data_IF_777729895628
#
_entry.id   IF_777729895628
#
_cell.length_a   1.000
_cell.length_b   1.000
_cell.length_c   1.000
_cell.angle_alpha   90.00
_cell.angle_beta   90.00
_cell.angle_gamma   90.00
#
_symmetry.space_group_name_H-M   'P 1'
#
loop_
_entity.id
_entity.type
_entity.pdbx_description
1 polymer ?
#
# COMPACT_ATOMS: atom_id res chain seq x y z
N UNK A 1 -5.36 10.11 -11.34
CA UNK A 1 -5.20 10.21 -13.01
C UNK A 1 -5.71 10.68 -13.53
N UNK A 2 -6.77 12.05 -12.98
CA UNK A 2 -7.95 12.56 -13.55
C UNK A 2 -7.34 13.68 -13.95
N UNK A 3 -7.47 14.12 -15.77
CA UNK A 3 -6.90 15.61 -16.45
C UNK A 3 -6.15 15.89 -17.19
N UNK A 4 -5.21 15.18 -17.62
CA UNK A 4 -4.49 15.19 -18.87
C UNK A 4 -4.80 14.18 -20.02
N UNK A 5 -4.78 14.80 -21.44
CA UNK A 5 -4.87 14.04 -22.00
C UNK A 5 -4.19 12.69 -22.97
N UNK A 6 -4.37 12.14 -21.60
CA UNK A 6 -3.38 11.03 -21.54
C UNK A 6 -3.94 9.80 -22.50
N UNK A 7 -3.39 9.57 -24.19
CA UNK A 7 -3.85 8.26 -24.71
C UNK A 7 -3.10 7.29 -24.45
N UNK A 8 -3.60 6.59 -24.02
CA UNK A 8 -3.54 4.99 -23.83
C UNK A 8 -3.98 4.64 -25.21
N UNK A 9 -2.83 3.59 -25.85
CA UNK A 9 -3.48 3.23 -27.13
C UNK A 9 -3.17 1.45 -27.07
N UNK A 10 -3.92 0.72 -27.43
CA UNK A 10 -3.73 -0.88 -27.42
C UNK A 10 -2.58 -0.48 -28.28
N UNK A 11 -1.97 -1.74 -27.89
CA UNK A 11 -0.38 -1.82 -28.67
C UNK A 11 -0.91 -3.20 -29.41
N UNK A 12 -0.76 -4.25 -28.51
CA UNK A 12 -1.42 -5.44 -29.35
C UNK A 12 -1.85 -6.43 -28.24
N UNK A 13 -2.15 -7.64 -28.79
CA UNK A 13 -2.52 -8.87 -27.72
C UNK A 13 -2.07 -10.48 -28.11
N UNK A 14 -2.02 -11.07 -26.91
CA UNK A 14 -1.60 -12.47 -27.51
C UNK A 14 -2.41 -13.46 -26.16
N UNK A 15 -2.32 -14.82 -26.02
CA UNK A 15 -2.73 -15.60 -25.28
C UNK A 15 -1.65 -16.39 -24.44
N UNK A 16 -2.16 -16.54 -23.54
CA UNK A 16 -0.89 -17.37 -22.50
C UNK A 16 -1.56 -18.10 -21.70
N UNK A 17 -1.31 -19.75 -21.64
CA UNK A 17 -1.71 -20.51 -20.92
C UNK A 17 -1.28 -20.09 -19.11
N UNK A 18 -2.47 -20.35 -18.37
CA UNK A 18 -2.43 -20.55 -16.80
C UNK A 18 -2.98 -21.74 -16.15
N UNK A 19 -2.22 -22.34 -15.93
CA UNK A 19 -2.88 -23.60 -15.69
C UNK A 19 -3.51 -24.38 -16.31
N UNK A 20 -4.83 -24.96 -16.54
CA UNK A 20 -5.27 -25.47 -17.54
C UNK A 20 -6.06 -24.39 -18.60
N UNK A 21 -6.24 -23.37 -18.32
CA UNK A 21 -6.54 -22.09 -18.69
C UNK A 21 -5.84 -21.33 -19.82
N UNK A 22 -6.66 -21.38 -20.89
CA UNK A 22 -5.81 -20.29 -22.30
C UNK A 22 -6.40 -18.61 -21.74
N UNK A 23 -5.83 -17.84 -21.68
CA UNK A 23 -5.99 -16.47 -21.19
C UNK A 23 -5.70 -15.80 -22.04
N UNK A 24 -6.18 -14.79 -22.12
CA UNK A 24 -5.96 -13.39 -23.08
C UNK A 24 -5.38 -12.32 -22.13
N UNK A 25 -4.30 -11.81 -23.14
CA UNK A 25 -3.31 -10.86 -22.90
C UNK A 25 -3.49 -9.48 -23.36
N UNK A 26 -4.17 -8.29 -23.02
CA UNK A 26 -3.76 -7.42 -23.90
C UNK A 26 -2.67 -6.45 -23.64
N UNK A 27 -2.29 -5.79 -24.16
CA UNK A 27 -1.39 -4.65 -23.68
C UNK A 27 -1.61 -3.08 -24.00
N UNK A 28 -1.79 -2.25 -23.40
CA UNK A 28 -1.99 -1.25 -23.55
C UNK A 28 -0.78 -0.51 -23.02
N UNK A 29 -0.30 1.18 -23.85
CA UNK A 29 0.85 1.72 -23.38
C UNK A 29 0.16 3.15 -23.39
N UNK A 30 1.05 3.87 -23.01
CA UNK A 30 1.32 5.60 -22.18
C UNK A 30 2.57 5.57 -21.64
N UNK A 31 3.09 6.84 -22.32
CA UNK A 31 4.01 7.56 -21.92
C UNK A 31 3.52 8.67 -20.69
N UNK A 32 4.00 8.61 -19.75
CA UNK A 32 3.78 10.05 -18.34
C UNK A 32 5.04 10.26 -17.87
N UNK A 33 5.40 11.57 -17.97
CA UNK A 33 6.75 12.07 -17.61
C UNK A 33 7.91 11.46 -18.18
N UNK A 34 8.65 10.95 -19.38
CA UNK A 34 9.56 10.18 -19.74
C UNK A 34 9.33 8.59 -18.99
N UNK A 35 8.56 8.20 -19.02
CA UNK A 35 8.34 6.83 -17.71
C UNK A 35 7.36 6.10 -18.81
N UNK A 36 7.57 5.24 -19.65
CA UNK A 36 7.07 3.96 -19.97
C UNK A 36 5.88 3.32 -19.11
N UNK A 37 4.82 3.52 -19.31
CA UNK A 37 3.92 2.72 -18.43
C UNK A 37 2.85 1.35 -19.60
N UNK A 38 2.70 0.24 -19.09
CA UNK A 38 2.33 -0.91 -19.66
C UNK A 38 1.12 -1.40 -18.76
N UNK A 39 -0.04 -1.05 -19.12
CA UNK A 39 -1.20 -2.23 -18.80
C UNK A 39 -1.60 -3.45 -18.90
N UNK A 40 -1.49 -3.98 -18.63
CA UNK A 40 -2.17 -5.63 -18.77
C UNK A 40 -3.61 -5.31 -18.49
N UNK A 41 -4.66 -5.50 -20.14
CA UNK A 41 -5.59 -5.71 -20.39
C UNK A 41 -6.05 -6.83 -20.50
N UNK A 42 -7.26 -7.26 -19.31
CA UNK A 42 -8.07 -8.27 -19.16
C UNK A 42 -9.15 -8.28 -18.65
N UNK A 43 -10.93 -7.77 -19.78
CA UNK A 43 -11.95 -8.06 -18.89
C UNK A 43 -12.20 -8.41 -17.50
N UNK A 44 -11.98 -10.06 -18.26
CA UNK A 44 -12.42 -11.22 -16.78
C UNK A 44 -11.63 -11.29 -15.28
N UNK A 45 -10.11 -10.57 -15.59
CA UNK A 45 -9.52 -10.11 -14.13
C UNK A 45 -10.03 -9.08 -13.44
N UNK A 46 -9.92 -7.83 -14.31
CA UNK A 46 -9.59 -6.64 -13.71
C UNK A 46 -10.77 -5.57 -14.36
N UNK A 47 -11.92 -6.26 -14.38
CA UNK A 47 -13.31 -5.23 -14.83
C UNK A 47 -13.90 -4.96 -13.24
N UNK A 48 -14.00 -5.55 -11.97
CA UNK A 48 -14.58 -5.20 -10.99
C UNK A 48 -14.09 -4.41 -10.41
N UNK A 49 -14.92 -3.36 -9.87
CA UNK A 49 -15.37 -2.00 -8.89
C UNK A 49 -14.28 -1.96 -7.80
N UNK A 50 -13.83 -2.85 -7.73
CA UNK A 50 -12.23 -2.78 -6.55
C UNK A 50 -11.47 -3.90 -7.10
N UNK A 51 -10.37 -2.90 -6.13
CA UNK A 51 -9.19 -4.22 -6.73
C UNK A 51 -8.72 -5.58 -6.74
N UNK A 52 -9.64 -5.76 -4.82
CA UNK A 52 -9.49 -7.09 -4.38
C UNK A 52 -11.26 -7.47 -4.12
N UNK A 53 -11.54 -8.80 -4.53
CA UNK A 53 -12.54 -9.53 -4.31
C UNK A 53 -12.64 -10.05 -2.92
N UNK A 54 -12.09 -11.32 -3.75
CA UNK A 54 -12.19 -12.65 -2.74
C UNK A 54 -11.11 -13.91 -3.28
N UNK A 55 -10.50 -14.37 -2.02
CA UNK A 55 -9.88 -15.62 -2.25
C UNK A 55 -10.66 -16.90 -2.91
N UNK A 56 -10.47 -17.59 -3.67
CA UNK A 56 -9.13 -17.69 -4.30
C UNK A 56 -9.14 -17.16 -5.58
N UNK A 57 -10.33 -16.00 -5.95
CA UNK A 57 -10.07 -15.59 -7.25
C UNK A 57 -8.92 -14.57 -7.14
N UNK A 58 -8.17 -13.45 -6.35
CA UNK A 58 -7.61 -12.86 -6.14
C UNK A 58 -5.85 -13.59 -6.74
N UNK A 59 -5.95 -14.83 -5.98
CA UNK A 59 -4.83 -15.71 -6.01
C UNK A 59 -4.96 -15.82 -7.63
N UNK A 60 -5.77 -16.28 -8.08
CA UNK A 60 -5.68 -16.52 -9.52
C UNK A 60 -5.54 -15.06 -10.60
N UNK A 61 -6.13 -14.25 -9.94
CA UNK A 61 -5.85 -12.75 -10.77
C UNK A 61 -4.19 -12.68 -10.60
N UNK A 62 -3.73 -12.48 -9.44
CA UNK A 62 -1.98 -12.55 -9.46
C UNK A 62 -1.52 -12.98 -10.11
N UNK A 63 -1.78 -14.52 -10.01
CA UNK A 63 -1.20 -15.47 -10.73
C UNK A 63 -0.82 -15.10 -12.60
N UNK A 64 -2.49 -14.98 -12.82
CA UNK A 64 -2.45 -14.65 -14.44
C UNK A 64 -1.27 -13.13 -14.30
N UNK A 65 -1.43 -12.11 -13.78
CA UNK A 65 -0.62 -10.68 -13.79
C UNK A 65 0.49 -11.19 -13.32
N UNK A 66 1.41 -12.29 -12.66
CA UNK A 66 2.75 -12.25 -12.32
C UNK A 66 3.49 -12.61 -13.96
N UNK A 67 2.57 -13.90 -14.52
CA UNK A 67 2.92 -14.60 -15.51
C UNK A 67 3.02 -13.90 -16.63
N UNK A 68 1.32 -12.71 -16.86
CA UNK A 68 1.83 -11.86 -17.96
C UNK A 68 3.19 -10.66 -18.36
N UNK A 69 3.23 -10.31 -17.01
CA UNK A 69 4.08 -9.35 -16.96
C UNK A 69 5.30 -9.82 -17.91
N UNK A 70 5.64 -11.32 -17.35
CA UNK A 70 6.73 -11.82 -18.08
C UNK A 70 6.72 -12.17 -19.61
N UNK A 71 5.09 -12.54 -19.88
CA UNK A 71 5.33 -13.08 -21.08
C UNK A 71 5.28 -11.55 -22.41
N UNK A 72 4.63 -10.27 -21.53
CA UNK A 72 4.57 -9.33 -22.37
C UNK A 72 5.70 -8.40 -22.99
N UNK A 73 7.59 -8.99 -21.86
CA UNK A 73 8.34 -8.49 -22.03
C UNK A 73 8.90 -8.91 -23.65
N UNK A 74 9.00 -9.60 -24.14
CA UNK A 74 9.68 -10.44 -25.29
C UNK A 74 8.47 -9.74 -26.59
N UNK A 75 7.35 -9.48 -26.16
CA UNK A 75 6.09 -8.92 -27.63
C UNK A 75 6.53 -7.42 -27.47
N UNK A 76 6.86 -6.41 -26.26
CA UNK A 76 6.84 -5.25 -25.91
C UNK A 76 8.96 -5.00 -26.63
N UNK A 77 9.37 -5.87 -26.85
CA UNK A 77 10.87 -6.20 -27.45
C UNK A 77 11.43 -4.99 -26.28
N UNK A 78 11.00 -5.42 -24.68
CA UNK A 78 11.83 -4.81 -23.66
C UNK A 78 12.49 -5.77 -23.17
N UNK A 79 13.70 -5.90 -23.10
CA UNK A 79 14.56 -6.69 -21.75
C UNK A 79 15.34 -5.85 -20.86
N UNK A 80 14.39 -5.57 -19.36
CA UNK A 80 14.99 -5.16 -18.64
C UNK A 80 16.54 -6.29 -17.88
N UNK A 81 16.80 -5.58 -17.06
CA UNK A 81 18.06 -6.03 -16.27
C UNK A 81 17.96 -6.20 -14.96
N UNK A 82 16.94 -5.50 -14.20
CA UNK A 82 16.06 -5.86 -13.59
C UNK A 82 14.40 -5.77 -13.34
N UNK A 83 13.67 -6.55 -12.75
CA UNK A 83 12.21 -6.45 -12.36
C UNK A 83 12.20 -6.42 -10.88
N UNK A 84 11.18 -5.22 -10.85
CA UNK A 84 10.78 -5.21 -9.24
C UNK A 84 9.93 -5.11 -8.69
N UNK A 85 9.31 -5.99 -7.87
CA UNK A 85 7.82 -6.62 -7.41
C UNK A 85 7.73 -6.43 -6.39
N UNK A 86 6.47 -5.93 -6.00
CA UNK A 86 5.86 -5.70 -4.63
C UNK A 86 4.80 -6.30 -4.44
N UNK A 87 4.96 -6.19 -2.99
CA UNK A 87 3.87 -7.56 -2.33
C UNK A 87 3.81 -9.12 -3.16
N UNK A 88 3.06 -9.43 -2.31
CA UNK A 88 2.18 -10.77 -2.66
C UNK A 88 1.61 -10.93 -3.92
N UNK A 89 0.84 -9.50 -4.35
CA UNK A 89 0.31 -9.48 -6.25
C UNK A 89 1.26 -10.08 -7.48
N UNK A 90 2.75 -9.86 -6.77
CA UNK A 90 3.80 -9.61 -8.29
C UNK A 90 4.62 -10.94 -7.33
N UNK A 91 4.57 -12.14 -6.17
CA UNK A 91 5.18 -12.82 -5.42
C UNK A 91 5.18 -13.92 -6.36
N UNK A 92 4.67 -14.20 -7.54
CA UNK A 92 4.84 -15.38 -8.60
C UNK A 92 5.38 -14.83 -9.10
N UNK A 93 6.01 -13.66 -9.76
CA UNK A 93 7.39 -13.43 -10.99
C UNK A 93 8.36 -14.23 -10.91
N UNK A 94 9.09 -13.65 -9.74
CA UNK A 94 10.20 -14.38 -9.50
C UNK A 94 10.12 -15.96 -9.37
N UNK A 95 9.44 -16.63 -9.62
CA UNK A 95 9.05 -17.48 -9.24
C UNK A 95 8.75 -18.71 -10.75
N UNK A 96 7.93 -17.65 -11.47
CA UNK A 96 7.73 -17.98 -12.86
C UNK A 96 8.57 -17.75 -13.58
N UNK A 97 9.72 -16.75 -13.34
CA UNK A 97 11.24 -16.43 -13.99
C UNK A 97 11.79 -17.97 -13.91
N UNK A 98 11.98 -18.38 -12.81
CA UNK A 98 12.91 -19.39 -12.34
C UNK A 98 12.04 -20.46 -12.95
N UNK A 99 10.95 -20.90 -13.09
CA UNK A 99 10.09 -21.99 -13.97
C UNK A 99 10.23 -22.69 -15.01
N UNK A 100 9.82 -21.50 -15.94
CA UNK A 100 9.51 -21.48 -17.08
C UNK A 100 10.09 -20.69 -18.38
N UNK A 101 10.56 -19.20 -17.85
CA UNK A 101 11.55 -18.22 -18.37
C UNK A 101 12.31 -18.53 -18.64
N UNK A 102 12.85 -18.37 -17.78
CA UNK A 102 14.88 -18.95 -17.69
C UNK A 102 15.57 -19.71 -18.52
N UNK A 103 13.93 -20.73 -19.44
CA UNK A 103 14.63 -21.47 -20.50
C UNK A 103 14.82 -20.68 -21.94
N UNK A 104 14.40 -19.54 -22.13
CA UNK A 104 14.34 -18.78 -23.24
C UNK A 104 15.65 -17.45 -22.84
N UNK A 105 16.54 -17.65 -23.67
CA UNK A 105 18.27 -16.40 -23.38
C UNK A 105 17.40 -14.99 -23.66
N UNK A 106 15.82 -14.68 -23.75
CA UNK A 106 15.40 -13.13 -23.69
C UNK A 106 15.86 -13.02 -22.51
N UNK A 107 15.48 -14.09 -21.60
CA UNK A 107 15.47 -13.90 -20.02
C UNK A 107 17.07 -14.36 -18.84
N UNK A 108 17.93 -14.80 -19.80
CA UNK A 108 19.01 -14.84 -18.81
C UNK A 108 19.68 -13.64 -18.65
N UNK A 109 19.91 -13.46 -16.69
CA UNK A 109 20.51 -12.54 -16.12
C UNK A 109 19.94 -11.78 -15.88
N UNK A 110 18.37 -11.36 -16.23
CA UNK A 110 17.59 -10.77 -15.62
C UNK A 110 17.47 -11.05 -14.27
N UNK A 111 17.59 -9.95 -13.23
CA UNK A 111 17.62 -9.96 -11.82
C UNK A 111 16.07 -9.55 -11.05
N UNK A 112 16.07 -9.94 -10.31
CA UNK A 112 14.96 -9.77 -9.44
C UNK A 112 14.19 -8.92 -8.18
N UNK A 113 14.38 -8.14 -7.75
CA UNK A 113 13.84 -7.49 -6.51
C UNK A 113 12.64 -7.69 -6.30
N UNK A 114 12.27 -8.19 -4.48
CA UNK A 114 10.71 -7.90 -4.02
C UNK A 114 11.02 -7.21 -3.12
N UNK A 115 10.12 -6.68 -3.54
CA UNK A 115 9.77 -5.14 -2.11
C UNK A 115 8.52 -5.94 -1.07
N UNK A 116 8.78 -5.98 0.13
CA UNK A 116 7.77 -5.91 1.32
C UNK A 116 7.06 -4.74 1.62
N UNK A 117 5.75 -4.50 1.34
CA UNK A 117 5.41 -2.96 2.14
C UNK A 117 4.48 -3.44 3.08
N UNK A 118 3.86 -4.82 3.52
CA UNK A 118 2.80 -4.81 4.21
C UNK A 118 3.26 -6.50 4.39
N UNK A 119 3.97 -7.29 5.35
CA UNK A 119 4.42 -8.15 5.66
C UNK A 119 2.65 -9.26 6.21
N UNK A 120 1.96 -8.26 6.59
CA UNK A 120 0.60 -8.99 7.18
C UNK A 120 -0.11 -9.76 5.69
N UNK A 121 -0.04 -9.42 4.46
CA UNK A 121 -0.79 -9.29 3.69
C UNK A 121 -0.09 -10.49 2.44
N UNK A 122 -0.41 -11.82 2.23
CA UNK A 122 1.06 -12.64 2.09
C UNK A 122 0.54 -13.30 0.70
N UNK A 123 -0.61 -13.53 0.23
CA UNK A 123 -1.72 -14.46 -0.61
C UNK A 123 -1.61 -15.93 -0.78
N UNK A 124 -2.82 -16.41 0.18
CA UNK A 124 -2.17 -17.92 0.96
C UNK A 124 -3.27 -18.47 0.96
N UNK A 125 -3.54 -19.58 0.33
CA UNK A 125 -4.45 -20.17 0.19
C UNK A 125 -4.04 -22.13 -0.55
N UNK A 126 -4.87 -23.17 -0.08
CA UNK A 126 -4.42 -24.49 -0.21
C UNK A 126 -3.34 -25.02 -1.23
N UNK A 127 -2.87 -25.55 -1.14
CA UNK A 127 -1.77 -26.35 -1.93
C UNK A 127 -2.45 -26.85 -3.52
N UNK A 128 -3.45 -27.59 -3.11
CA UNK A 128 -4.36 -28.09 -4.54
C UNK A 128 -4.68 -26.71 -5.38
N UNK A 129 -5.25 -26.38 -4.71
CA UNK A 129 -5.64 -25.22 -5.24
C UNK A 129 -4.89 -24.16 -6.21
N UNK A 130 -3.71 -23.98 -5.79
CA UNK A 130 -2.76 -22.93 -6.19
C UNK A 130 -2.10 -23.40 -7.22
N UNK A 131 -1.82 -24.89 -7.05
CA UNK A 131 -1.43 -25.96 -8.02
C UNK A 131 -1.73 -25.64 -9.23
N UNK A 132 -3.50 -26.33 -9.10
CA UNK A 132 -4.34 -25.90 -10.36
C UNK A 132 -4.28 -24.70 -10.85
N UNK A 133 -4.43 -23.17 -10.74
CA UNK A 133 -4.28 -22.23 -11.16
C UNK A 133 -3.21 -21.49 -11.59
N UNK A 134 -2.13 -22.00 -10.91
CA UNK A 134 -0.46 -21.65 -11.17
C UNK A 134 0.28 -22.19 -12.28
N UNK A 135 -0.35 -23.45 -12.73
CA UNK A 135 0.67 -24.51 -13.17
C UNK A 135 1.85 -25.19 -12.74
N UNK A 136 2.03 -24.43 -11.85
CA UNK A 136 3.92 -24.42 -11.34
C UNK A 136 3.40 -25.99 -11.04
N UNK A 137 4.30 -26.80 -11.01
CA UNK A 137 4.97 -28.60 -10.95
C UNK A 137 5.02 -28.20 -9.24
N UNK A 138 5.22 -29.96 -8.47
CA UNK A 138 5.37 -30.02 -7.39
C UNK A 138 6.54 -29.26 -6.16
N UNK A 139 7.46 -29.38 -7.44
CA UNK A 139 8.55 -28.90 -6.76
C UNK A 139 8.75 -27.80 -5.98
N UNK A 140 7.22 -26.57 -6.66
CA UNK A 140 7.55 -25.45 -6.46
C UNK A 140 6.77 -25.16 -4.52
N UNK A 141 6.13 -26.34 -4.29
CA UNK A 141 4.86 -26.17 -2.85
C UNK A 141 6.17 -26.98 -1.89
N UNK A 142 7.38 -27.41 -1.85
CA UNK A 142 8.01 -27.92 -0.75
C UNK A 142 8.24 -26.28 0.32
N UNK A 143 8.21 -27.16 1.61
CA UNK A 143 8.49 -26.09 2.26
C UNK A 143 9.37 -25.41 2.37
N UNK A 144 10.65 -25.29 1.49
CA UNK A 144 11.86 -24.32 1.19
C UNK A 144 11.40 -23.30 0.40
N UNK A 145 10.14 -23.38 -0.25
CA UNK A 145 9.65 -22.82 -1.31
C UNK A 145 8.38 -22.05 -1.29
N UNK A 146 7.22 -22.26 -1.70
CA UNK A 146 5.77 -21.90 -1.41
C UNK A 146 5.00 -22.17 -0.37
N UNK A 147 5.39 -23.41 -0.34
CA UNK A 147 4.90 -23.89 1.04
C UNK A 147 4.97 -23.35 2.36
N UNK A 148 3.89 -22.70 3.43
CA UNK A 148 3.65 -22.40 4.52
C UNK A 148 2.98 -22.91 5.09
N UNK A 149 3.25 -23.66 6.30
CA UNK A 149 2.25 -24.06 7.58
C UNK A 149 0.97 -25.43 6.32
N UNK A 150 1.34 -26.14 5.16
CA UNK A 150 0.68 -26.62 4.78
C UNK A 150 0.07 -25.69 3.51
N UNK A 151 -0.42 -24.53 2.97
CA UNK A 151 -0.75 -23.73 2.41
C UNK A 151 0.08 -23.24 1.25
N UNK A 152 -0.03 -22.61 0.60
CA UNK A 152 1.13 -22.17 -0.86
C UNK A 152 0.72 -20.57 -0.67
N UNK A 153 2.26 -19.71 -0.54
CA UNK A 153 2.28 -18.24 0.05
C UNK A 153 2.82 -17.78 -0.96
N UNK A 154 2.53 -16.26 -2.02
CA UNK A 154 2.87 -16.16 -2.81
C UNK A 154 3.67 -15.10 -2.80
N UNK A 155 3.96 -14.70 -1.34
CA UNK A 155 4.71 -13.53 -0.96
C UNK A 155 6.14 -14.29 -0.51
N UNK A 156 5.85 -15.46 0.13
CA UNK A 156 6.51 -16.10 0.48
C UNK A 156 7.66 -17.08 -1.06
N UNK A 157 7.10 -17.31 -2.06
CA UNK A 157 7.40 -17.30 -3.33
C UNK A 157 8.31 -16.16 -3.78
N UNK A 158 8.36 -15.15 -4.01
CA UNK A 158 8.65 -13.85 -4.24
C UNK A 158 9.92 -13.91 -3.37
N UNK A 159 9.68 -14.31 -2.13
CA UNK A 159 11.05 -13.69 -1.01
C UNK A 159 12.18 -14.39 -1.67
N UNK A 160 11.73 -16.37 -1.64
CA UNK A 160 12.87 -17.10 -1.42
C UNK A 160 13.30 -17.09 -3.13
N UNK A 161 12.72 -16.75 -4.13
CA UNK A 161 13.26 -16.70 -5.49
C UNK A 161 13.55 -15.05 -6.25
N UNK A 162 13.47 -14.07 -5.03
CA UNK A 162 14.54 -13.06 -5.35
C UNK A 162 15.66 -12.84 -5.53
N UNK A 163 16.51 -12.18 -6.30
CA UNK A 163 17.65 -11.98 -6.16
C UNK A 163 18.17 -11.31 -4.97
N UNK A 164 17.26 -10.21 -4.64
CA UNK A 164 17.08 -9.28 -3.29
C UNK A 164 16.29 -8.94 -2.47
N UNK A 165 15.89 -8.49 -1.83
CA UNK A 165 14.39 -8.53 -1.00
C UNK A 165 14.43 -7.04 -0.03
N UNK A 166 13.98 -6.22 -0.26
CA UNK A 166 13.90 -4.68 0.39
C UNK A 166 12.32 -4.58 0.87
N UNK A 167 12.36 -3.77 1.76
CA UNK A 167 11.21 -3.24 2.76
C UNK A 167 11.07 -1.74 2.71
N UNK A 168 10.18 -1.37 3.51
CA UNK A 168 10.33 0.18 3.62
C UNK A 168 10.67 1.18 4.57
N UNK A 169 11.35 0.45 5.43
CA UNK A 169 12.15 0.72 6.55
C UNK A 169 13.13 0.39 7.34
N UNK A 170 14.14 0.60 7.91
CA UNK A 170 15.40 0.05 8.37
C UNK A 170 14.85 -0.49 9.31
N UNK A 171 14.05 -0.07 10.50
CA UNK A 171 13.15 -0.67 11.64
C UNK A 171 12.11 -1.76 11.50
N UNK A 172 11.71 -1.88 10.02
CA UNK A 172 10.77 -3.26 9.89
C UNK A 172 11.61 -3.81 9.18
N UNK A 173 12.83 -3.70 8.60
CA UNK A 173 13.16 -4.98 8.25
C UNK A 173 14.12 -5.43 9.73
N UNK A 174 14.30 -4.88 10.71
CA UNK A 174 14.45 -5.85 11.99
C UNK A 174 13.33 -6.20 12.50
N UNK A 175 11.92 -5.40 12.67
CA UNK A 175 10.96 -5.77 13.02
C UNK A 175 10.68 -7.55 12.80
N UNK A 176 10.46 -7.36 10.94
CA UNK A 176 9.73 -8.39 10.54
C UNK A 176 10.71 -9.79 10.55
N UNK A 177 11.64 -9.81 11.07
CA UNK A 177 12.55 -10.95 11.31
C UNK A 177 12.52 -11.26 12.92
N UNK A 178 11.42 -10.98 13.81
CA UNK A 178 11.12 -11.20 14.98
C UNK A 178 9.60 -12.21 14.65
N UNK A 179 9.63 -13.37 15.84
CA UNK A 179 8.53 -13.90 15.48
C UNK A 179 7.28 -13.04 15.94
N UNK A 180 7.62 -11.99 16.74
CA UNK A 180 6.08 -11.30 16.95
C UNK A 180 5.44 -10.45 15.48
N UNK A 181 6.48 -9.50 14.85
CA UNK A 181 6.23 -8.82 13.33
C UNK A 181 6.45 -9.54 12.07
N UNK A 182 6.88 -10.99 12.27
CA UNK A 182 7.53 -11.63 11.30
C UNK A 182 6.04 -12.31 10.41
N UNK A 183 5.08 -12.41 11.12
CA UNK A 183 3.67 -12.92 10.65
C UNK A 183 3.82 -14.38 9.84
N UNK A 184 4.68 -15.09 10.54
CA UNK A 184 5.24 -16.73 10.36
C UNK A 184 6.24 -16.43 8.80
N UNK A 185 6.85 -16.02 8.66
CA UNK A 185 7.70 -15.86 8.16
C UNK A 185 9.37 -15.26 8.54
N UNK A 186 9.35 -14.87 9.63
CA UNK A 186 10.37 -14.85 10.29
C UNK A 186 11.56 -15.44 10.65
N UNK A 187 11.74 -17.14 10.15
CA UNK A 187 12.47 -18.06 9.96
C UNK A 187 13.14 -17.70 8.70
N UNK A 188 12.13 -17.51 7.29
CA UNK A 188 12.55 -17.01 6.33
C UNK A 188 13.06 -15.56 6.38
N UNK A 189 13.04 -14.47 6.69
CA UNK A 189 13.43 -13.24 6.87
C UNK A 189 14.96 -13.52 7.54
N UNK A 190 15.06 -14.10 8.29
CA UNK A 190 16.28 -14.08 9.30
C UNK A 190 17.49 -15.21 8.35
N UNK A 191 17.01 -16.05 7.54
CA UNK A 191 17.36 -16.64 6.86
C UNK A 191 18.16 -15.54 5.07
N UNK A 192 17.07 -14.63 4.97
CA UNK A 192 17.51 -13.71 3.96
C UNK A 192 18.21 -12.72 4.57
N UNK A 193 18.78 -12.39 5.79
CA UNK A 193 18.99 -10.83 6.49
C UNK A 193 19.67 -10.37 5.61
N UNK A 194 21.11 -11.52 5.34
CA UNK A 194 21.85 -10.37 4.07
C UNK A 194 21.64 -9.85 2.88
N UNK A 195 20.40 -10.59 2.62
CA UNK A 195 19.58 -9.97 1.31
C UNK A 195 18.46 -8.74 1.49
N UNK A 196 17.75 -8.54 2.71
CA UNK A 196 17.08 -7.82 3.17
C UNK A 196 17.55 -6.55 3.49
N UNK A 197 16.94 -5.27 3.01
CA UNK A 197 17.43 -4.02 3.28
C UNK A 197 15.74 -2.92 3.75
N UNK A 198 16.38 -2.22 4.73
CA UNK A 198 14.77 -1.07 4.91
C UNK A 198 15.48 -0.23 4.20
N UNK A 199 14.52 -0.05 3.23
CA UNK A 199 14.35 1.59 2.22
C UNK A 199 13.49 2.78 2.88
N UNK A 200 13.66 3.70 3.33
CA UNK A 200 12.44 4.36 3.92
C UNK A 200 11.79 5.05 2.17
N UNK A 201 10.67 4.97 2.50
CA UNK A 201 9.62 5.63 0.95
C UNK A 201 10.15 7.27 1.40
N UNK A 202 9.86 7.47 -0.05
CA UNK A 202 9.30 9.18 -0.14
C UNK A 202 8.48 9.85 -0.13
N UNK A 203 8.05 10.90 0.43
CA UNK A 203 6.86 12.02 -0.18
C UNK A 203 6.97 12.58 -1.01
N UNK A 204 6.25 12.79 -1.76
CA UNK A 204 6.48 13.97 -3.40
C UNK A 204 6.11 15.20 -2.54
N UNK A 205 7.38 16.02 -2.50
CA UNK A 205 7.60 17.53 -2.20
C UNK A 205 7.16 18.78 -2.93
N UNK A 206 6.55 18.19 -4.15
CA UNK A 206 5.84 19.14 -5.11
C UNK A 206 4.46 19.19 -4.84
N UNK A 207 3.96 18.07 -4.17
CA UNK A 207 2.55 17.97 -3.61
C UNK A 207 2.35 18.16 -1.82
N UNK A 208 2.92 17.76 -1.43
CA UNK A 208 3.39 17.80 0.03
C UNK A 208 3.81 19.05 0.88
N UNK A 209 3.72 20.31 0.07
CA UNK A 209 4.66 21.28 0.46
C UNK A 209 3.73 22.59 1.16
N UNK A 210 3.76 22.75 2.26
CA UNK A 210 3.16 23.89 3.00
C UNK A 210 3.18 25.17 2.38
N UNK A 211 4.37 25.60 1.71
CA UNK A 211 4.25 27.11 0.77
C UNK A 211 3.98 26.86 -0.43
N UNK A 212 3.54 25.77 -1.19
CA UNK A 212 2.75 26.00 -2.50
C UNK A 212 1.25 25.06 -2.74
N UNK A 213 1.27 24.23 -1.55
CA UNK A 213 -0.18 23.40 -1.54
C UNK A 213 -1.49 23.99 -1.71
N UNK A 214 -2.21 24.28 -2.76
CA UNK A 214 -3.60 24.46 -3.31
C UNK A 214 -4.62 24.13 -2.46
N UNK A 215 -4.15 23.20 -1.50
CA UNK A 215 -5.47 22.03 -1.16
C UNK A 215 -5.63 23.19 0.35
N UNK A 216 -4.81 23.94 1.29
CA UNK A 216 -4.50 24.42 1.90
C UNK A 216 -4.95 26.41 2.25
N UNK A 217 -5.68 26.77 3.04
CA UNK A 217 -6.38 27.98 3.29
C UNK A 217 -5.22 29.01 3.27
N UNK A 218 -4.25 28.42 4.17
CA UNK A 218 -2.73 29.89 3.75
C UNK A 218 -1.51 29.05 3.98
N UNK A 219 -0.82 29.47 2.90
CA UNK A 219 0.86 29.20 2.90
C UNK A 219 1.98 29.60 3.68
N UNK A 220 2.51 28.60 4.14
CA UNK A 220 3.43 28.99 5.05
C UNK A 220 4.95 28.34 4.83
N UNK A 221 5.68 28.15 5.73
CA UNK A 221 6.98 27.92 5.64
C UNK A 221 7.65 28.02 7.20
N UNK A 222 8.89 26.97 7.39
CA UNK A 222 9.55 26.89 8.38
C UNK A 222 9.63 28.16 9.10
N UNK A 223 9.68 29.67 8.95
CA UNK A 223 9.64 30.64 9.37
C UNK A 223 8.29 31.22 10.23
N UNK A 224 7.17 31.23 9.57
CA UNK A 224 5.92 31.83 9.76
C UNK A 224 4.91 30.81 10.22
N UNK A 225 4.86 29.38 10.12
CA UNK A 225 4.34 28.09 10.51
C UNK A 225 3.28 28.71 11.50
N UNK A 226 3.97 28.82 13.09
CA UNK A 226 3.32 29.24 14.16
C UNK A 226 2.40 30.30 14.01
N UNK A 227 2.35 31.45 13.15
CA UNK A 227 0.88 32.23 12.98
C UNK A 227 0.31 31.95 11.76
N UNK A 228 0.63 31.03 10.74
CA UNK A 228 -0.25 31.13 9.38
C UNK A 228 -0.56 29.69 10.17
N UNK A 229 -0.42 28.25 10.62
CA UNK A 229 -0.87 26.95 10.67
C UNK A 229 -2.46 27.48 11.82
N UNK A 230 -2.53 28.41 12.91
CA UNK A 230 -3.54 28.78 13.33
C UNK A 230 -4.99 29.45 12.40
N UNK A 231 -4.65 30.07 10.97
CA UNK A 231 -5.73 30.40 9.95
C UNK A 231 -6.03 28.95 9.44
N UNK A 232 -5.39 28.40 9.23
CA UNK A 232 -5.69 27.01 8.91
C UNK A 232 -6.27 26.07 9.46
N UNK A 233 -6.13 26.50 10.92
CA UNK A 233 -6.77 25.38 12.09
C UNK A 233 -8.30 26.11 12.16
N UNK A 234 -8.16 27.33 12.85
CA UNK A 234 -10.05 28.02 12.61
C UNK A 234 -10.81 27.82 11.10
N UNK A 235 -9.98 27.65 9.92
CA UNK A 235 -10.52 27.51 8.70
C UNK A 235 -11.26 25.80 8.81
N UNK A 236 -10.18 24.67 9.28
CA UNK A 236 -10.84 23.69 9.64
C UNK A 236 -11.59 23.22 10.46
N UNK A 237 -11.97 24.13 11.64
CA UNK A 237 -12.72 24.01 12.90
C UNK A 237 -14.17 24.80 12.12
N UNK A 238 -14.27 25.78 11.13
CA UNK A 238 -15.36 26.25 10.84
C UNK A 238 -15.90 24.99 9.65
N UNK A 239 -15.18 24.83 8.99
CA UNK A 239 -15.57 23.49 7.76
C UNK A 239 -16.20 22.85 8.37
N UNK A 240 -15.51 22.02 9.34
CA UNK A 240 -16.05 20.30 10.36
C UNK A 240 -16.79 20.83 11.24
N UNK A 241 -17.67 21.89 11.86
CA UNK A 241 -18.63 21.97 12.41
C UNK A 241 -17.53 22.11 14.32
N UNK A 242 -16.37 22.45 13.73
CA UNK A 242 -16.05 22.48 15.33
C UNK A 242 -16.15 23.67 16.20
N UNK A 243 -15.95 23.71 17.61
CA UNK A 243 -15.73 25.11 17.74
C UNK A 243 -14.65 25.78 17.82
N UNK A 244 -14.61 27.17 17.04
CA UNK A 244 -13.66 27.81 16.62
C UNK A 244 -12.63 28.26 17.87
N UNK A 245 -11.92 27.50 18.09
CA UNK A 245 -11.09 27.62 19.36
C UNK A 245 -9.84 27.86 19.07
N UNK A 246 -8.52 28.93 18.56
CA UNK A 246 -7.48 29.03 18.18
C UNK A 246 -6.15 28.22 19.24
N UNK A 247 -6.91 28.39 20.47
CA UNK A 247 -5.88 27.86 21.55
C UNK A 247 -6.30 26.26 21.80
N UNK A 248 -7.41 25.80 21.02
CA UNK A 248 -7.48 24.05 21.56
C UNK A 248 -6.61 22.87 20.76
N UNK A 249 -6.06 22.31 21.53
CA UNK A 249 -5.19 21.27 20.65
C UNK A 249 -5.95 20.60 19.62
N UNK A 250 -5.65 20.96 18.68
CA UNK A 250 -6.47 19.99 17.13
C UNK A 250 -5.40 18.55 17.10
N UNK A 251 -6.13 17.79 17.10
CA UNK A 251 -5.35 16.38 16.94
C UNK A 251 -5.82 15.81 15.63
N UNK A 252 -5.08 15.19 14.44
CA UNK A 252 -5.28 15.07 12.90
C UNK A 252 -5.25 13.45 13.65
N UNK A 253 -6.03 12.87 12.65
CA UNK A 253 -5.78 11.81 12.21
C UNK A 253 -6.53 11.03 10.77
N UNK A 254 -5.12 10.75 10.03
CA UNK A 254 -5.77 10.12 8.56
C UNK A 254 -5.28 9.05 8.76
N UNK A 255 -6.19 8.24 8.21
CA UNK A 255 -5.53 6.42 8.32
C UNK A 255 -6.94 5.39 7.15
N UNK A 256 -6.59 4.45 7.03
CA UNK A 256 -7.41 3.36 7.01
C UNK A 256 -7.60 2.60 8.58
N UNK A 257 -9.38 2.85 8.27
CA UNK A 257 -9.66 2.32 10.08
C UNK A 257 -9.77 1.11 9.76
N UNK A 258 -8.47 0.43 10.61
CA UNK A 258 -8.18 -0.89 10.46
C UNK A 258 -7.81 -1.14 11.99
N UNK A 259 -7.78 -2.23 12.06
CA UNK A 259 -7.06 -2.79 13.50
C UNK A 259 -5.11 -2.68 13.97
N UNK A 260 -5.20 -2.77 13.01
CA UNK A 260 -3.38 -2.48 12.94
C UNK A 260 -2.95 -1.36 13.29
N UNK A 261 -4.07 0.04 13.20
CA UNK A 261 -4.05 1.35 13.54
C UNK A 261 -4.59 1.82 14.77
N UNK A 262 -4.55 0.55 15.82
CA UNK A 262 -4.48 0.76 17.51
C UNK A 262 -5.85 1.80 18.08
N UNK A 263 -6.80 1.95 17.04
CA UNK A 263 -8.28 2.44 17.63
C UNK A 263 -8.68 1.91 18.59
N UNK A 264 -8.67 0.93 19.01
CA UNK A 264 -8.78 0.16 20.28
C UNK A 264 -8.32 1.31 21.82
N UNK A 265 -6.79 2.24 21.39
CA UNK A 265 -6.57 2.27 22.44
C UNK A 265 -7.04 3.99 22.35
N UNK A 266 -7.09 4.33 21.14
CA UNK A 266 -7.91 5.48 21.10
C UNK A 266 -9.38 6.14 21.39
N UNK A 267 -9.88 4.19 21.26
CA UNK A 267 -11.83 4.10 21.92
C UNK A 267 -11.79 4.74 23.56
N UNK A 268 -10.84 3.74 24.12
CA UNK A 268 -10.54 3.68 26.08
C UNK A 268 -10.41 4.77 25.92
N UNK A 269 -9.24 6.24 25.67
CA UNK A 269 -8.75 7.75 26.00
C UNK A 269 -10.19 8.49 25.96
N UNK A 270 -11.18 8.26 24.76
CA UNK A 270 -11.64 9.07 24.09
C UNK A 270 -12.43 10.26 25.16
N UNK A 271 -13.24 9.61 26.07
CA UNK A 271 -13.86 10.24 26.99
C UNK A 271 -12.96 10.98 27.64
N UNK A 272 -12.06 10.80 28.20
CA UNK A 272 -10.94 11.79 28.85
C UNK A 272 -10.43 12.50 28.37
N UNK A 273 -10.09 12.70 27.59
CA UNK A 273 -9.51 13.60 25.84
C UNK A 273 -10.31 14.23 25.47
N UNK A 274 -11.67 14.26 25.73
CA UNK A 274 -12.58 15.30 25.07
C UNK A 274 -12.95 16.06 26.34
N UNK A 275 -12.68 16.12 27.62
CA UNK A 275 -12.85 16.69 28.82
C UNK A 275 -11.87 17.55 28.93
N UNK A 276 -10.45 17.87 28.11
CA UNK A 276 -9.80 19.18 28.05
C UNK A 276 -10.04 20.06 26.71
N UNK A 277 -8.78 21.05 26.61
CA UNK A 277 -9.11 21.66 25.37
C UNK A 277 -8.73 20.84 24.33
N UNK A 278 -9.37 20.07 23.88
CA UNK A 278 -8.39 18.80 22.79
C UNK A 278 -10.14 18.88 21.58
N UNK A 279 -8.79 18.76 20.49
CA UNK A 279 -10.42 18.65 19.37
C UNK A 279 -9.52 17.74 18.40
N UNK A 280 -10.69 16.08 17.92
CA UNK A 280 -9.74 15.62 17.02
C UNK A 280 -10.89 15.62 15.62
N UNK A 281 -9.93 15.41 14.66
CA UNK A 281 -10.28 15.42 13.37
C UNK A 281 -10.01 14.06 13.02
N UNK A 282 -10.56 12.87 12.57
CA UNK A 282 -10.48 11.69 11.77
C UNK A 282 -10.66 11.45 10.28
N UNK A 283 -10.08 11.33 9.67
CA UNK A 283 -10.43 11.40 8.09
C UNK A 283 -9.69 9.53 7.67
N UNK A 284 -10.77 9.04 7.06
CA UNK A 284 -10.48 7.72 6.59
C UNK A 284 -11.49 6.60 6.50
N UNK A 285 -11.87 5.32 5.87
CA UNK A 285 -12.51 4.35 6.07
C UNK A 285 -11.92 2.99 6.44
N UNK A 286 -12.45 2.05 6.55
CA UNK A 286 -12.78 0.72 6.61
C UNK A 286 -13.16 -0.20 7.56
N UNK A 287 -12.75 -0.59 8.89
CA UNK A 287 -13.39 -1.72 9.24
C UNK A 287 -14.53 -1.06 10.02
N UNK A 288 -15.99 -1.28 9.57
CA UNK A 288 -17.83 -0.91 10.40
C UNK A 288 -17.22 -0.41 11.62
N UNK A 289 -16.92 -0.92 12.48
CA UNK A 289 -16.74 -1.36 14.04
C UNK A 289 -16.41 0.31 14.25
N UNK A 290 -15.05 0.65 13.55
CA UNK A 290 -14.27 1.92 13.66
C UNK A 290 -15.02 2.90 13.15
N UNK A 291 -15.32 2.69 12.19
CA UNK A 291 -16.22 3.85 11.67
C UNK A 291 -17.54 4.02 12.55
N UNK A 292 -17.99 3.29 12.80
CA UNK A 292 -19.33 3.86 13.63
C UNK A 292 -19.15 4.24 15.28
N UNK A 293 -17.67 3.70 15.24
CA UNK A 293 -16.87 4.36 16.64
C UNK A 293 -16.79 6.00 16.57
N UNK A 294 -15.96 6.35 15.62
CA UNK A 294 -16.17 7.72 15.28
C UNK A 294 -17.23 8.50 14.70
N UNK A 295 -18.16 8.08 14.01
CA UNK A 295 -19.69 8.13 14.04
C UNK A 295 -19.70 8.97 15.57
N UNK A 296 -20.12 7.85 16.41
CA UNK A 296 -20.51 7.63 17.80
C UNK A 296 -19.83 8.98 18.37
N UNK A 297 -18.59 8.81 18.63
CA UNK A 297 -17.56 9.98 19.42
C UNK A 297 -17.80 11.82 18.59
N UNK A 298 -18.38 11.58 17.37
CA UNK A 298 -18.58 12.55 16.70
C UNK A 298 -20.29 13.02 16.92
N UNK A 299 -20.53 12.09 17.29
CA UNK A 299 -22.08 12.32 17.92
C UNK A 299 -22.09 13.05 19.49
N UNK A 300 -21.02 12.16 19.89
CA UNK A 300 -21.16 12.32 21.30
C UNK A 300 -20.88 13.54 21.82
N UNK A 301 -19.35 14.12 21.14
CA UNK A 301 -18.62 15.26 21.51
C UNK A 301 -18.88 16.01 19.89
N UNK A 302 -20.32 16.91 19.90
CA UNK A 302 -20.50 17.65 18.61
C UNK A 302 -19.31 18.98 19.00
N UNK A 303 -18.76 19.86 18.26
CA UNK A 303 -18.22 20.66 18.41
C UNK A 303 -16.63 20.35 18.52
N UNK A 304 -16.18 19.12 19.29
CA UNK A 304 -14.69 18.55 19.74
C UNK A 304 -14.26 17.50 18.58
N UNK A 305 -14.94 16.85 18.44
CA UNK A 305 -15.03 15.52 17.23
C UNK A 305 -15.74 15.97 16.07
N UNK A 306 -14.57 15.34 14.92
CA UNK A 306 -15.27 15.24 13.82
C UNK A 306 -15.08 14.00 13.06
N UNK A 307 -15.82 13.05 13.07
CA UNK A 307 -15.23 12.20 12.06
C UNK A 307 -15.74 12.30 10.38
N UNK A 308 -15.08 12.61 9.49
CA UNK A 308 -14.95 12.09 8.20
C UNK A 308 -14.93 10.76 7.50
N UNK A 309 -16.01 10.29 7.35
CA UNK A 309 -15.37 8.60 6.62
C UNK A 309 -15.93 8.28 5.33
N UNK A 310 -14.92 8.88 4.93
CA UNK A 310 -14.73 9.15 3.63
C UNK A 310 -13.38 9.25 3.07
N UNK A 311 -12.74 8.98 2.01
CA UNK A 311 -11.47 9.40 0.96
C UNK A 311 -11.62 10.58 0.40
N UNK A 312 -10.79 11.40 1.08
CA UNK A 312 -10.68 12.92 0.43
C UNK A 312 -9.15 13.19 0.91
N UNK A 313 -8.36 13.25 -0.26
CA UNK A 313 -7.36 13.70 -0.53
C UNK A 313 -6.84 15.01 -0.30
N UNK A 314 -7.73 16.09 -0.68
CA UNK A 314 -7.58 17.63 -0.46
C UNK A 314 -7.74 17.96 0.88
N UNK A 315 -8.72 17.23 1.78
CA UNK A 315 -9.17 17.07 2.81
C UNK A 315 -8.04 16.67 4.25
N UNK A 316 -7.17 15.55 3.43
CA UNK A 316 -6.03 14.88 4.06
C UNK A 316 -4.86 16.06 4.35
N UNK A 317 -4.88 16.85 2.98
CA UNK A 317 -3.80 17.76 3.39
C UNK A 317 -4.10 19.33 4.59
N UNK A 318 -5.33 19.49 4.57
CA UNK A 318 -5.33 20.50 5.45
C UNK A 318 -5.81 19.97 6.61
N UNK A 319 -5.61 18.78 6.91
CA UNK A 319 -5.88 18.14 8.39
C UNK A 319 -4.29 18.66 8.65
N UNK A 320 -3.55 18.17 7.96
CA UNK A 320 -2.19 18.03 7.85
C UNK A 320 -1.68 19.73 8.61
N UNK A 321 -2.25 20.29 7.68
CA UNK A 321 -2.08 21.79 7.72
C UNK A 321 -2.58 22.26 9.10
N UNK A 322 -4.14 22.19 9.46
CA UNK A 322 -4.49 22.73 10.62
C UNK A 322 -3.81 22.00 12.23
N UNK A 323 -3.51 20.70 11.89
CA UNK A 323 -3.55 19.86 13.35
C UNK A 323 -1.82 20.40 14.24
N UNK A 324 -2.40 20.60 15.44
CA UNK A 324 -1.16 20.65 16.25
C UNK A 324 -0.15 19.76 16.67
N UNK A 325 -0.98 18.16 16.37
CA UNK A 325 -0.24 17.10 16.93
C UNK A 325 -1.14 15.76 15.65
N UNK A 326 -0.52 14.68 15.48
CA UNK A 326 -1.27 13.97 14.69
C UNK A 326 -0.79 12.31 15.36
N UNK A 327 -1.83 12.11 15.21
CA UNK A 327 -2.11 10.81 16.42
C UNK A 327 -1.98 9.46 15.23
N UNK A 328 -1.34 8.42 15.87
CA UNK A 328 -0.66 7.31 15.14
C UNK A 328 -0.74 6.36 15.87
N UNK A 329 -1.35 5.72 17.18
CA UNK A 329 -0.84 4.67 17.68
C UNK A 329 -0.98 3.78 17.43
N UNK A 330 -0.59 3.36 16.02
CA UNK A 330 -0.33 1.72 15.07
C UNK A 330 0.16 0.62 16.13
N UNK A 331 -0.20 -0.59 15.77
CA UNK A 331 0.87 -1.68 16.75
C UNK A 331 1.86 -1.85 15.72
N UNK A 332 1.81 -1.50 14.47
CA UNK A 332 3.31 -1.12 13.58
C UNK A 332 2.89 -0.37 12.63
N UNK A 333 4.12 -0.11 11.99
CA UNK A 333 4.57 1.00 10.70
C UNK A 333 5.08 0.39 10.03
N UNK A 334 5.11 -0.04 8.79
CA UNK A 334 6.13 -0.64 7.60
C UNK A 334 7.11 1.16 7.41
N UNK A 335 6.39 1.87 7.36
CA UNK A 335 7.30 2.90 6.91
C UNK A 335 6.52 4.15 7.49
N UNK A 336 5.22 4.53 7.66
CA UNK A 336 4.17 5.84 8.21
C UNK A 336 4.35 6.77 7.44
N UNK A 337 3.83 6.52 6.25
CA UNK A 337 3.25 7.81 5.18
C UNK A 337 2.88 8.99 5.51
N UNK A 338 1.58 8.96 6.34
CA UNK A 338 0.95 9.82 6.96
C UNK A 338 1.66 10.54 8.12
N UNK A 339 2.61 9.97 8.69
CA UNK A 339 3.75 10.38 10.05
C UNK A 339 4.79 11.28 9.04
N UNK A 340 5.34 10.67 7.85
CA UNK A 340 6.35 11.74 7.47
C UNK A 340 5.73 13.10 6.54
N UNK A 341 4.62 12.50 5.72
CA UNK A 341 3.56 14.19 5.41
C UNK A 341 3.09 15.08 6.45
N UNK A 342 2.60 14.50 7.82
CA UNK A 342 2.42 14.93 8.98
C UNK A 342 3.47 15.95 9.36
N UNK A 343 5.00 15.44 9.53
CA UNK A 343 6.19 16.07 9.98
C UNK A 343 6.66 17.17 8.62
N UNK A 344 6.40 16.81 7.62
CA UNK A 344 6.07 17.96 6.50
C UNK A 344 5.81 19.06 6.68
N UNK A 345 4.15 19.27 7.30
CA UNK A 345 3.61 20.27 7.62
C UNK A 345 3.74 20.93 8.77
N UNK A 346 4.58 20.18 10.04
CA UNK A 346 5.23 20.82 11.05
C UNK A 346 4.04 20.54 12.07
#
# INVERSE_FOLDING_TARGET
LVGSEMCIRDSTHFYMDLGYKNCYVGIMHMEYDGIQFYFIDNEYYFSGPKPYDSAPWDLEKFAFFSKAVLSVLPVINFRPDVIHCHDWQTGLVPVYLHDSFQQNEFFWGIKTVMTIHNLKFQGVWDVKTVRGLTGLSDYYFAPDKLEAYKDANFLKGGIVFADAVTTVSNTYAEEIKTPFYGERLDGLLCARSHDLRGIVNGIDYDVFNPETDACITQKYNAKNFRKEKVKNKIQLQRDLGLNEDPNAMLIGIVSRLTDQKGFDLIAYVMDELCQDAVQIVVLGTGEERYENMFRHFDWKYHGKVSAQIYYDEPLSHRIYAASDAFLMPSLFEPCGLSQLMSLRYG
#
